data_IF_383232615909
#
_entry.id   IF_383232615909
#
_cell.length_a   1.000
_cell.length_b   1.000
_cell.length_c   1.000
_cell.angle_alpha   90.00
_cell.angle_beta   90.00
_cell.angle_gamma   90.00
#
_symmetry.space_group_name_H-M   'P 1'
#
loop_
_entity.id
_entity.type
_entity.pdbx_description
1 polymer ?
#
# COMPACT_ATOMS: atom_id res chain seq x y z
N UNK A 1 -2.42 -10.81 17.61
CA UNK A 1 -3.58 -10.78 16.02
C UNK A 1 -4.55 -9.60 15.86
N UNK A 2 -5.14 -9.31 16.95
CA UNK A 2 -5.97 -8.15 16.57
C UNK A 2 -4.79 -6.78 16.75
N UNK A 3 -3.73 -6.66 18.01
CA UNK A 3 -3.16 -5.47 18.42
C UNK A 3 -2.05 -5.45 17.17
N UNK A 4 -1.90 -6.11 16.45
CA UNK A 4 -0.75 -6.12 15.25
C UNK A 4 -1.31 -5.62 14.04
N UNK A 5 -2.56 -6.43 13.53
CA UNK A 5 -3.72 -5.59 12.92
C UNK A 5 -4.42 -4.65 12.51
N UNK A 6 -4.23 -4.23 13.81
CA UNK A 6 -4.61 -2.91 14.45
C UNK A 6 -3.49 -1.69 14.13
N UNK A 7 -2.13 -1.93 14.29
CA UNK A 7 -0.74 -1.05 14.15
C UNK A 7 -0.78 -1.57 12.52
N UNK A 8 -0.90 -2.24 11.88
CA UNK A 8 -0.82 -2.16 10.27
C UNK A 8 -2.05 -1.89 9.73
N UNK A 9 -3.20 -1.64 10.14
CA UNK A 9 -4.31 -0.94 9.71
C UNK A 9 -3.82 0.46 10.18
N UNK A 10 -3.57 1.41 10.88
CA UNK A 10 -2.85 2.27 11.31
C UNK A 10 -1.90 2.97 10.58
N UNK A 11 -1.01 2.23 10.51
CA UNK A 11 0.09 2.20 9.17
C UNK A 11 -1.02 2.90 7.85
N UNK A 12 -1.87 1.91 7.54
CA UNK A 12 -2.15 1.65 6.27
C UNK A 12 -3.03 2.96 6.27
N UNK A 13 -3.62 3.57 6.72
CA UNK A 13 -4.38 4.65 7.01
C UNK A 13 -3.60 6.28 6.84
N UNK A 14 -2.30 5.87 7.62
CA UNK A 14 -1.09 6.91 6.84
C UNK A 14 -0.66 6.81 6.03
N UNK A 15 -0.63 5.75 5.11
CA UNK A 15 0.02 5.15 4.20
C UNK A 15 -1.07 6.59 2.91
N UNK A 16 -2.39 5.90 3.16
CA UNK A 16 -3.08 6.52 2.03
C UNK A 16 -3.21 7.98 2.07
N UNK A 17 -2.74 8.75 3.73
CA UNK A 17 -2.92 10.10 3.52
C UNK A 17 -1.11 10.75 3.08
N UNK A 18 -0.71 9.91 3.12
CA UNK A 18 0.57 10.44 2.92
C UNK A 18 0.52 10.04 1.22
N UNK A 19 0.27 9.29 0.25
CA UNK A 19 -0.68 9.27 -0.89
C UNK A 19 -0.90 10.25 -1.62
N UNK A 20 -2.49 10.55 -0.82
CA UNK A 20 -2.92 11.60 -1.09
C UNK A 20 -2.37 13.57 -0.94
N UNK A 21 -1.59 13.32 -0.24
CA UNK A 21 -0.89 14.62 0.52
C UNK A 21 -0.03 15.00 -1.03
N UNK A 22 0.93 13.63 -1.53
CA UNK A 22 2.21 13.86 -2.37
C UNK A 22 1.25 13.68 -3.70
N UNK A 23 0.05 13.10 -4.29
CA UNK A 23 -0.40 13.78 -4.64
C UNK A 23 -1.49 14.61 -5.34
N UNK A 24 -2.09 15.48 -4.29
CA UNK A 24 -2.20 16.81 -4.00
C UNK A 24 -0.60 17.73 -4.24
N UNK A 25 0.32 17.55 -3.77
CA UNK A 25 1.37 18.23 -3.97
C UNK A 25 1.57 18.56 -5.49
N UNK A 26 1.74 17.42 -5.87
CA UNK A 26 2.04 16.86 -7.54
C UNK A 26 1.82 17.13 -8.28
N UNK A 27 0.03 17.17 -8.51
CA UNK A 27 -1.20 18.11 -9.20
C UNK A 27 -1.00 19.53 -9.07
N UNK A 28 -1.33 19.97 -8.10
CA UNK A 28 -1.49 21.72 -7.36
C UNK A 28 -0.30 22.18 -7.48
N UNK A 29 0.61 21.70 -6.70
CA UNK A 29 1.85 22.48 -6.71
C UNK A 29 3.14 22.44 -7.56
N UNK A 30 2.75 21.55 -8.14
CA UNK A 30 3.95 20.65 -9.80
C UNK A 30 3.67 20.94 -10.98
N UNK A 31 2.11 21.32 -10.92
CA UNK A 31 0.59 20.78 -12.18
C UNK A 31 1.34 19.47 -13.19
N UNK A 32 2.03 18.28 -12.49
CA UNK A 32 1.67 17.13 -13.22
C UNK A 32 0.72 16.57 -13.64
N UNK A 33 0.73 15.55 -14.63
CA UNK A 33 0.03 14.47 -14.78
C UNK A 33 -0.48 14.15 -14.12
N UNK A 34 -1.49 13.45 -13.68
CA UNK A 34 -2.03 12.35 -12.83
C UNK A 34 -1.28 11.58 -12.76
N UNK A 35 -0.68 10.77 -13.93
CA UNK A 35 -0.61 9.52 -13.89
C UNK A 35 0.74 9.52 -13.28
N UNK A 36 1.94 10.50 -13.40
CA UNK A 36 3.30 10.51 -11.80
C UNK A 36 3.01 11.08 -10.78
N UNK A 37 1.99 12.08 -10.70
CA UNK A 37 1.29 12.06 -9.21
C UNK A 37 0.83 10.98 -8.40
N UNK A 38 -0.07 10.12 -9.27
CA UNK A 38 -0.37 8.51 -8.81
C UNK A 38 0.93 7.84 -8.79
N UNK A 39 1.78 7.70 -9.20
CA UNK A 39 3.40 7.18 -9.35
C UNK A 39 3.90 7.18 -8.02
N UNK A 40 4.02 8.41 -8.30
CA UNK A 40 5.19 9.26 -7.04
C UNK A 40 4.51 8.94 -5.65
N UNK A 41 3.23 9.31 -5.74
CA UNK A 41 2.49 8.81 -4.70
C UNK A 41 2.68 7.52 -3.90
N UNK A 42 2.61 6.50 -5.23
CA UNK A 42 1.96 5.20 -4.87
C UNK A 42 4.12 4.88 -4.48
N UNK A 43 4.82 5.28 -4.84
CA UNK A 43 6.15 4.95 -4.40
C UNK A 43 6.78 5.45 -2.74
N UNK A 44 6.07 6.59 -2.73
CA UNK A 44 6.28 7.38 -1.49
C UNK A 44 5.63 6.41 -0.34
N UNK A 45 4.67 6.44 -0.48
CA UNK A 45 3.53 5.47 0.30
C UNK A 45 4.48 4.02 0.55
N UNK A 46 4.37 3.40 -0.41
CA UNK A 46 4.99 2.18 0.03
C UNK A 46 5.47 1.89 0.63
N UNK A 47 6.97 2.84 0.19
CA UNK A 47 8.20 2.72 0.88
C UNK A 47 7.87 3.09 2.32
N UNK A 48 7.11 4.15 2.62
CA UNK A 48 6.81 4.12 4.19
C UNK A 48 6.33 3.47 4.53
N UNK A 49 4.98 2.78 4.21
CA UNK A 49 4.42 1.36 4.99
C UNK A 49 5.31 0.64 5.06
N UNK A 50 6.07 0.09 4.01
CA UNK A 50 7.45 -1.11 4.53
C UNK A 50 7.85 -0.94 5.79
N UNK A 51 8.59 0.32 5.77
CA UNK A 51 9.79 0.53 6.95
C UNK A 51 8.61 0.50 8.40
N UNK A 52 7.59 1.66 7.79
CA UNK A 52 6.64 1.56 9.36
C UNK A 52 6.11 0.66 10.04
N UNK A 53 5.80 -0.71 9.00
CA UNK A 53 5.34 -2.13 9.24
C UNK A 53 6.38 -3.03 9.95
N UNK A 54 7.47 -3.07 9.09
CA UNK A 54 9.37 -3.52 9.76
C UNK A 54 9.11 -3.06 10.84
N UNK A 55 9.41 -1.99 11.46
CA UNK A 55 9.78 -1.32 12.43
C UNK A 55 8.88 -0.87 13.59
N UNK A 56 7.59 -0.90 13.44
CA UNK A 56 7.09 -0.92 14.31
C UNK A 56 5.32 -1.78 13.96
N UNK A 57 5.13 -2.54 13.33
CA UNK A 57 4.08 -4.01 13.40
C UNK A 57 5.01 -5.20 13.72
N UNK A 58 6.08 -5.52 12.93
CA UNK A 58 6.63 -6.87 12.90
C UNK A 58 8.06 -6.67 13.77
N UNK A 59 8.36 -5.71 14.06
CA UNK A 59 9.66 -5.45 14.76
C UNK A 59 10.81 -6.36 13.73
N UNK A 60 11.22 -6.34 12.76
CA UNK A 60 11.48 -7.10 11.71
C UNK A 60 12.62 -6.35 10.92
N UNK A 61 13.62 -6.97 10.44
CA UNK A 61 15.13 -6.32 9.72
C UNK A 61 14.24 -6.32 7.99
N UNK A 62 14.55 -4.72 7.99
CA UNK A 62 14.38 -4.59 6.65
C UNK A 62 15.69 -5.47 5.54
N UNK A 63 15.40 -5.84 4.36
CA UNK A 63 16.24 -6.42 3.20
C UNK A 63 15.65 -6.09 2.20
N UNK A 64 16.64 -5.64 1.11
CA UNK A 64 16.24 -5.22 -0.15
C UNK A 64 15.18 -6.29 -0.84
N UNK A 65 14.98 -8.26 -0.61
CA UNK A 65 14.35 -9.01 -1.23
C UNK A 65 12.65 -8.45 -0.71
N UNK A 66 12.82 -8.06 0.94
CA UNK A 66 11.36 -7.80 2.05
C UNK A 66 11.10 -6.75 0.84
N UNK A 67 12.13 -5.60 0.72
CA UNK A 67 10.81 -4.50 0.22
C UNK A 67 10.71 -4.79 -1.27
N UNK A 68 11.37 -5.07 -1.91
CA UNK A 68 11.06 -5.70 -3.79
C UNK A 68 9.85 -5.99 -3.61
N UNK A 69 9.64 -7.76 -2.81
CA UNK A 69 8.42 -8.19 -2.78
C UNK A 69 7.07 -7.31 -1.76
N UNK A 70 7.19 -6.31 -1.52
CA UNK A 70 6.57 -5.94 -0.97
C UNK A 70 5.73 -4.42 -1.45
N UNK A 71 6.55 -4.18 -1.98
CA UNK A 71 5.86 -3.10 -3.34
C UNK A 71 5.51 -3.71 -4.73
N UNK A 72 6.13 -5.26 -4.92
CA UNK A 72 5.77 -6.34 -6.11
C UNK A 72 4.11 -6.55 -5.76
N UNK A 73 4.22 -7.02 -4.56
CA UNK A 73 2.60 -7.47 -4.31
C UNK A 73 1.53 -6.12 -3.94
N UNK A 74 2.04 -5.24 -3.72
CA UNK A 74 1.10 -4.03 -3.64
C UNK A 74 1.00 -3.30 -5.06
N UNK A 75 2.41 -3.21 -5.95
CA UNK A 75 1.67 -2.81 -6.97
C UNK A 75 1.01 -3.70 -7.69
N UNK A 76 1.04 -5.14 -7.88
CA UNK A 76 0.16 -5.96 -8.40
C UNK A 76 -1.26 -6.13 -7.74
N UNK A 77 -1.57 -6.33 -6.74
CA UNK A 77 -2.67 -6.03 -6.17
C UNK A 77 -3.20 -4.44 -6.83
N UNK A 78 -2.98 -3.90 -6.91
CA UNK A 78 -3.72 -2.41 -7.17
C UNK A 78 -3.53 -2.64 -9.46
N UNK A 79 -2.87 -3.06 -9.79
CA UNK A 79 -3.17 -3.22 -11.18
C UNK A 79 -4.27 -4.30 -11.82
N UNK A 80 -4.62 -5.23 -10.72
CA UNK A 80 -5.26 -6.53 -11.02
C UNK A 80 -6.49 -6.03 -10.47
N UNK A 81 -6.74 -5.18 -9.18
CA UNK A 81 -8.15 -4.53 -8.54
C UNK A 81 -8.84 -3.42 -9.81
N UNK A 82 -7.42 -2.66 -10.14
CA UNK A 82 -7.87 -1.43 -11.47
C UNK A 82 -8.07 -1.99 -12.68
N UNK A 83 -7.87 -3.38 -13.06
CA UNK A 83 -7.94 -4.12 -14.27
C UNK A 83 -9.37 -4.63 -14.23
N UNK A 84 -9.68 -5.48 -12.82
CA UNK A 84 -11.40 -5.78 -12.25
C UNK A 84 -11.96 -4.58 -12.70
N UNK A 85 -11.91 -3.47 -12.14
CA UNK A 85 -12.56 -2.55 -11.77
C UNK A 85 -13.29 -2.25 -13.22
N UNK A 86 -12.15 -1.67 -14.35
CA UNK A 86 -12.03 -1.08 -15.94
C UNK A 86 -13.61 -2.18 -16.32
N UNK A 87 -13.67 -3.43 -16.15
CA UNK A 87 -13.57 -4.77 -16.76
C UNK A 87 -15.46 -4.34 -16.46
N UNK A 88 -15.38 -4.57 -15.02
CA UNK A 88 -16.75 -4.41 -13.92
C UNK A 88 -17.61 -3.27 -14.12
N UNK A 89 -17.01 -1.96 -15.46
CA UNK A 89 -17.63 -0.64 -14.99
C UNK A 89 -17.93 -0.17 -13.79
N UNK A 90 -17.17 -0.39 -12.94
CA UNK A 90 -17.45 -0.07 -11.07
C UNK A 90 -17.50 1.30 -10.98
N UNK A 91 -18.33 1.89 -10.11
CA UNK A 91 -17.80 2.99 -9.90
C UNK A 91 -16.43 3.59 -8.85
N UNK A 92 -15.95 4.71 -9.33
CA UNK A 92 -14.95 4.35 -8.71
C UNK A 92 -14.64 4.62 -6.91
N UNK A 93 -15.76 5.06 -6.83
CA UNK A 93 -15.69 4.95 -5.12
C UNK A 93 -15.95 3.51 -4.70
N UNK A 94 -16.64 2.67 -5.07
CA UNK A 94 -16.84 1.30 -4.93
C UNK A 94 -15.45 0.32 -5.16
N UNK A 95 -15.05 0.69 -6.36
CA UNK A 95 -13.90 0.42 -6.32
C UNK A 95 -12.34 1.09 -5.30
N UNK A 96 -12.30 2.17 -4.87
CA UNK A 96 -11.52 2.39 -3.90
C UNK A 96 -12.12 1.83 -2.42
N UNK A 97 -12.99 1.31 -1.64
CA UNK A 97 -13.53 0.53 -0.85
C UNK A 97 -13.40 -0.62 -0.97
N UNK A 98 -13.60 -1.81 -2.45
CA UNK A 98 -12.72 -2.82 -2.29
C UNK A 98 -11.28 -3.29 -2.57
N UNK A 99 -10.43 -2.32 -3.31
CA UNK A 99 -9.16 -1.84 -2.89
C UNK A 99 -8.72 -1.99 -1.74
N UNK A 100 -9.29 -1.32 -0.92
CA UNK A 100 -9.04 -0.66 0.69
C UNK A 100 -8.88 -2.17 1.23
N UNK A 101 -10.17 -2.50 1.60
CA UNK A 101 -10.65 -3.75 2.16
C UNK A 101 -9.67 -5.06 1.84
N UNK A 102 -9.87 -5.29 0.28
CA UNK A 102 -8.72 -6.38 -0.10
C UNK A 102 -7.45 -6.14 0.57
N UNK A 103 -6.67 -4.96 0.11
CA UNK A 103 -5.39 -5.04 0.03
C UNK A 103 -4.73 -4.72 1.55
N UNK A 104 -6.00 -4.38 2.79
CA UNK A 104 -5.66 -4.58 4.22
C UNK A 104 -5.84 -5.95 4.63
N UNK A 105 -6.53 -6.58 4.39
CA UNK A 105 -6.41 -8.17 4.83
C UNK A 105 -5.23 -9.24 3.82
N UNK A 106 -5.03 -9.06 2.12
CA UNK A 106 -4.22 -9.55 1.97
C UNK A 106 -2.70 -8.97 1.71
N UNK A 107 -2.81 -7.76 1.96
CA UNK A 107 -1.57 -7.29 2.70
C UNK A 107 -1.29 -7.61 3.89
N UNK A 108 -2.01 -7.50 4.90
CA UNK A 108 -1.39 -7.86 6.11
C UNK A 108 -1.24 -9.40 6.37
N UNK A 109 -1.75 -10.36 5.49
CA UNK A 109 -1.23 -11.48 5.51
C UNK A 109 -0.30 -11.99 5.01
N UNK A 110 0.09 -11.37 3.77
CA UNK A 110 1.30 -11.21 3.24
C UNK A 110 2.61 -10.93 3.52
N UNK A 111 2.32 -10.00 4.38
CA UNK A 111 3.71 -9.05 5.12
C UNK A 111 4.22 -9.85 6.46
N UNK A 112 2.97 -10.60 7.25
CA UNK A 112 3.08 -11.39 8.52
C UNK A 112 3.89 -12.91 7.53
N UNK A 113 3.35 -13.04 6.98
CA UNK A 113 3.35 -14.64 6.47
C UNK A 113 5.07 -14.96 5.82
N UNK A 114 4.47 -13.94 4.42
CA UNK A 114 5.96 -14.18 3.25
C UNK A 114 6.94 -13.20 3.77
N UNK A 115 6.43 -11.31 3.99
CA UNK A 115 7.43 -10.82 4.14
C UNK A 115 8.80 -10.60 5.51
N UNK A 116 7.42 -10.75 6.46
CA UNK A 116 8.23 -10.73 7.78
C UNK A 116 8.33 -11.70 8.54
N UNK A 117 8.24 -12.95 7.68
CA UNK A 117 8.27 -14.50 8.21
C UNK A 117 9.62 -14.25 9.42
N UNK A 118 9.09 -14.38 10.08
CA UNK A 118 10.21 -14.67 11.70
C UNK A 118 10.88 -16.55 11.01
N UNK A 119 11.81 -15.99 10.50
CA UNK A 119 12.96 -17.07 10.33
C UNK A 119 13.08 -17.88 12.14
N UNK A 120 12.46 -18.90 12.24
CA UNK A 120 12.94 -19.55 13.37
C UNK A 120 14.13 -20.34 13.28
#
# INVERSE_FOLDING_TARGET
MLKLFAKYTSIGVLNTLIHWGVFAFCVYGMHTHQALANFSGFVIAVSFSFYANARFTFNASTTTLRYMMYVGFMGTLSAVVGWMADKCSLPPLLTLITFSAISLICGFIYSKFIVFRDAK
#
